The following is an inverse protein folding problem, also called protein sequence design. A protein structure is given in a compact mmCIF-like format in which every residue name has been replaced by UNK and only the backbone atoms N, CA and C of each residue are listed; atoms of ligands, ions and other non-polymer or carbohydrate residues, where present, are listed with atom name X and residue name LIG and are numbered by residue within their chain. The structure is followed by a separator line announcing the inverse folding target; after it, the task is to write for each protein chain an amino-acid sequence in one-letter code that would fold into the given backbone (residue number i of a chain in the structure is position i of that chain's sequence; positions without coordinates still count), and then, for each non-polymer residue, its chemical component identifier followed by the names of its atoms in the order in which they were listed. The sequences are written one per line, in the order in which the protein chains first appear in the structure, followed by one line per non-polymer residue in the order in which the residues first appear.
data_IF_966835485834
#
_entry.id   IF_966835485834
#
_cell.length_a   1.000
_cell.length_b   1.000
_cell.length_c   1.000
_cell.angle_alpha   90.00
_cell.angle_beta   90.00
_cell.angle_gamma   90.00
#
_symmetry.space_group_name_H-M   'P 1'
#
loop_
_entity.id
_entity.type
_entity.pdbx_description
1 polymer ?
#
# COMPACT_ATOMS: atom_id res chain seq x y z
N UNK A 1 -13.63 0.81 17.10
CA UNK A 1 -13.01 -0.09 18.03
C UNK A 1 -14.09 -0.91 18.63
N UNK A 2 -15.25 -0.39 19.11
CA UNK A 2 -15.97 -1.41 19.72
C UNK A 2 -16.94 -2.19 18.96
N UNK A 3 -17.35 -2.24 17.66
CA UNK A 3 -18.00 -2.86 16.80
C UNK A 3 -16.82 -4.04 16.32
N UNK A 4 -15.86 -3.67 15.79
CA UNK A 4 -14.83 -4.60 15.89
C UNK A 4 -14.12 -5.51 17.11
N UNK A 5 -14.62 -5.55 18.29
CA UNK A 5 -14.24 -6.10 20.06
C UNK A 5 -15.46 -6.96 20.17
N UNK A 6 -16.83 -6.40 19.89
CA UNK A 6 -17.78 -7.30 19.16
C UNK A 6 -18.19 -8.36 18.59
N UNK A 7 -17.79 -8.23 17.17
CA UNK A 7 -17.18 -9.14 16.31
C UNK A 7 -15.94 -9.68 16.30
N UNK A 8 -15.28 -10.19 17.38
CA UNK A 8 -14.06 -10.99 17.79
C UNK A 8 -12.89 -10.66 17.41
N UNK A 9 -12.54 -9.40 17.17
CA UNK A 9 -11.00 -8.57 16.87
C UNK A 9 -10.90 -7.94 18.30
N UNK A 10 -10.32 -8.76 18.89
CA UNK A 10 -9.77 -8.18 20.29
C UNK A 10 -8.82 -7.50 20.08
N UNK A 11 -7.50 -7.41 19.66
CA UNK A 11 -6.39 -6.55 19.36
C UNK A 11 -6.59 -5.33 18.18
N UNK A 12 -8.20 -4.67 18.36
CA UNK A 12 -8.17 -3.52 17.36
C UNK A 12 -8.22 -2.12 18.86
N UNK A 13 -7.42 -1.43 17.91
CA UNK A 13 -7.17 -0.12 18.83
C UNK A 13 -7.32 0.74 17.78
N UNK A 14 -7.92 2.32 18.37
CA UNK A 14 -7.96 3.57 17.46
C UNK A 14 -7.23 4.27 17.77
N UNK A 15 -6.15 5.12 17.18
CA UNK A 15 -5.00 6.40 17.66
C UNK A 15 -6.30 7.58 18.01
N UNK A 16 -6.04 8.16 18.64
CA UNK A 16 -7.11 9.39 19.39
C UNK A 16 -6.19 10.65 18.34
N UNK A 17 -7.26 11.02 17.34
CA UNK A 17 -7.23 12.30 16.45
C UNK A 17 -6.99 11.64 15.42
N UNK A 18 -6.84 12.56 14.16
CA UNK A 18 -7.32 12.14 12.88
C UNK A 18 -6.24 11.77 11.94
N UNK A 19 -4.93 11.49 12.71
CA UNK A 19 -3.86 11.32 11.95
C UNK A 19 -2.63 9.92 13.22
N UNK A 20 -2.06 8.82 12.52
CA UNK A 20 -1.26 8.45 12.93
C UNK A 20 0.17 9.30 12.97
N UNK A 21 0.43 9.38 14.20
CA UNK A 21 1.76 9.95 14.67
C UNK A 21 2.57 9.01 14.75
N UNK A 22 4.25 9.31 14.81
CA UNK A 22 5.15 8.94 14.52
C UNK A 22 5.44 7.58 16.19
N UNK A 23 4.92 8.53 17.55
CA UNK A 23 4.90 7.44 18.63
C UNK A 23 3.75 6.59 18.28
N UNK A 24 3.21 6.70 18.04
CA UNK A 24 1.45 6.02 18.10
C UNK A 24 2.25 4.58 16.94
N UNK A 25 3.15 4.85 15.85
CA UNK A 25 3.71 3.86 14.75
C UNK A 25 4.70 2.84 15.36
N UNK A 26 5.51 3.54 16.38
CA UNK A 26 6.12 3.01 17.31
C UNK A 26 5.74 2.21 18.73
N UNK A 27 4.88 2.69 18.58
CA UNK A 27 3.51 1.84 19.49
C UNK A 27 3.20 0.63 19.06
N UNK A 28 2.64 0.74 18.20
CA UNK A 28 2.21 -0.66 17.34
C UNK A 28 2.82 -1.62 17.09
N UNK A 29 4.00 -1.05 16.68
CA UNK A 29 5.40 -1.84 16.74
C UNK A 29 6.08 -2.83 17.79
N UNK A 30 5.94 -2.49 18.73
CA UNK A 30 6.04 -3.06 20.12
C UNK A 30 4.99 -4.43 20.27
N UNK A 31 4.17 -4.27 19.79
CA UNK A 31 2.85 -5.34 19.82
C UNK A 31 2.46 -5.87 18.75
N UNK A 32 2.86 -5.51 17.55
CA UNK A 32 3.02 -6.61 16.45
C UNK A 32 3.96 -5.92 14.98
N UNK A 33 4.78 -6.97 14.73
CA UNK A 33 5.96 -6.39 13.54
C UNK A 33 5.34 -6.09 12.21
N UNK A 34 3.90 -6.58 11.76
CA UNK A 34 3.41 -5.84 10.91
C UNK A 34 1.93 -5.72 11.06
N UNK A 35 1.47 -4.50 11.92
CA UNK A 35 0.09 -4.21 12.13
C UNK A 35 -0.52 -3.98 10.81
N UNK A 36 -1.71 -4.28 10.61
CA UNK A 36 -2.58 -3.33 9.79
C UNK A 36 -3.71 -2.27 9.86
N UNK A 37 -3.16 -1.61 9.21
CA UNK A 37 -4.02 -0.19 9.59
C UNK A 37 -5.47 -0.27 8.50
N UNK A 38 -6.66 0.19 9.39
CA UNK A 38 -7.80 0.32 8.68
C UNK A 38 -8.23 1.25 8.11
N UNK A 39 -8.20 1.74 6.85
CA UNK A 39 -8.63 3.14 6.57
C UNK A 39 -10.10 2.88 5.67
N UNK A 40 -10.73 3.71 6.22
CA UNK A 40 -12.03 4.00 5.62
C UNK A 40 -12.15 4.25 4.12
N UNK A 41 -13.45 3.52 3.34
CA UNK A 41 -13.81 3.30 2.03
C UNK A 41 -13.84 4.78 1.22
N UNK A 42 -12.85 5.98 1.91
CA UNK A 42 -13.42 7.13 1.22
C UNK A 42 -12.05 7.43 0.69
N UNK A 43 -11.80 8.99 -0.35
CA UNK A 43 -11.07 9.62 -0.34
C UNK A 43 -10.44 10.17 0.74
N UNK A 44 -10.81 10.68 2.05
CA UNK A 44 -10.09 10.52 3.12
C UNK A 44 -8.77 9.47 3.79
N UNK A 45 -10.39 8.19 3.81
CA UNK A 45 -9.40 6.94 4.60
C UNK A 45 -7.72 6.67 3.49
N UNK A 46 -8.51 6.72 2.27
CA UNK A 46 -7.07 6.83 1.06
C UNK A 46 -5.99 7.58 2.02
N UNK A 47 -6.02 8.86 1.86
CA UNK A 47 -4.83 10.00 1.79
C UNK A 47 -4.51 9.77 3.19
N UNK A 48 -5.17 9.29 4.31
CA UNK A 48 -5.29 8.93 6.10
C UNK A 48 -4.02 7.30 5.25
N UNK A 49 -4.09 6.74 4.56
CA UNK A 49 -3.39 5.44 4.43
C UNK A 49 -1.94 5.83 4.18
N UNK A 50 -1.90 6.77 2.84
CA UNK A 50 -1.02 7.26 2.41
C UNK A 50 -0.02 7.99 2.97
N UNK A 51 -1.11 9.26 3.83
CA UNK A 51 0.62 9.91 4.55
C UNK A 51 1.10 8.79 5.81
N UNK A 52 -0.02 7.74 6.22
CA UNK A 52 0.87 6.55 7.05
C UNK A 52 2.18 6.08 6.37
N UNK A 53 1.72 5.60 5.03
CA UNK A 53 2.73 5.17 4.39
C UNK A 53 3.77 5.85 4.45
N UNK A 54 4.03 6.58 4.01
CA UNK A 54 5.00 7.88 4.11
C UNK A 54 5.87 8.39 5.61
N UNK A 55 4.97 8.38 6.66
CA UNK A 55 5.56 8.06 7.94
C UNK A 55 6.28 7.19 8.53
N UNK A 56 6.04 5.97 7.96
CA UNK A 56 6.64 4.85 8.03
C UNK A 56 8.27 4.26 7.50
N UNK A 57 8.15 5.27 6.47
CA UNK A 57 9.42 5.24 5.06
C UNK A 57 10.94 5.32 6.35
N UNK A 58 11.38 5.82 6.76
CA UNK A 58 12.25 6.69 7.63
C UNK A 58 12.31 5.57 9.07
N UNK A 59 11.60 5.30 9.61
CA UNK A 59 11.52 4.00 10.60
C UNK A 59 11.23 2.52 10.22
N UNK A 60 11.52 2.42 9.26
CA UNK A 60 11.12 0.82 8.97
C UNK A 60 12.48 0.66 9.44
N UNK A 61 12.36 -1.03 10.50
CA UNK A 61 13.31 -1.78 10.38
C UNK A 61 13.45 -3.36 9.64
N UNK A 62 14.22 -4.23 9.37
CA UNK A 62 13.88 -5.80 9.28
C UNK A 62 13.02 -6.09 9.98
N UNK A 63 12.26 -6.72 9.59
CA UNK A 63 11.19 -8.01 10.35
C UNK A 63 10.16 -7.19 10.58
N UNK A 64 9.72 -5.53 10.39
CA UNK A 64 8.93 -4.43 10.77
C UNK A 64 8.59 -3.80 9.19
N UNK A 65 7.13 -3.99 9.05
CA UNK A 65 6.47 -3.36 7.98
C UNK A 65 4.92 -2.77 8.52
N UNK A 66 4.05 -2.25 7.82
CA UNK A 66 2.53 -1.93 7.89
C UNK A 66 1.61 -2.52 6.73
N UNK A 67 0.65 -3.40 7.09
CA UNK A 67 -0.07 -3.23 5.88
C UNK A 67 -1.77 -2.38 5.96
N UNK A 68 -2.49 -1.99 4.72
CA UNK A 68 -3.55 -1.37 4.83
C UNK A 68 -4.50 -2.38 3.95
N UNK A 69 -5.76 -2.16 4.85
CA UNK A 69 -6.76 -2.75 4.63
C UNK A 69 -7.74 -1.33 4.13
N UNK A 70 -8.01 -1.21 3.03
CA UNK A 70 -8.90 -0.19 2.63
C UNK A 70 -10.52 -1.12 2.56
N UNK A 71 -11.28 -0.17 3.51
CA UNK A 71 -13.15 -0.63 3.09
C UNK A 71 -13.71 -0.58 1.81
N UNK A 72 -14.24 -1.35 1.16
CA UNK A 72 -15.67 -0.95 0.02
C UNK A 72 -15.82 0.78 0.46
N UNK A 73 -16.66 1.23 -0.73
CA UNK A 73 -16.35 2.58 -0.75
C UNK A 73 -17.72 2.87 -0.11
N UNK A 74 -17.42 3.87 1.05
CA UNK A 74 -18.72 4.50 1.34
C UNK A 74 -18.58 3.83 2.79
N UNK A 75 -18.37 2.56 3.25
CA UNK A 75 -18.37 2.06 4.36
C UNK A 75 -17.33 2.18 5.34
N UNK A 76 -17.58 2.21 6.46
CA UNK A 76 -16.57 2.09 7.64
C UNK A 76 -16.38 1.02 8.35
N UNK A 77 -15.78 0.47 9.55
CA UNK A 77 -15.49 -0.55 10.45
C UNK A 77 -17.39 -1.35 10.89
N UNK A 78 -17.62 -0.04 11.26
CA UNK A 78 -18.93 -0.38 12.02
C UNK A 78 -20.02 -0.54 11.06
N UNK A 79 -20.26 0.37 9.89
CA UNK A 79 -21.18 -0.29 8.81
C UNK A 79 -20.80 -1.44 7.96
N UNK A 80 -19.66 -2.13 7.62
CA UNK A 80 -19.51 -3.09 7.27
C UNK A 80 -19.92 -4.58 7.98
N UNK A 81 -19.45 -4.23 9.40
CA UNK A 81 -19.74 -5.55 10.37
C UNK A 81 -21.22 -5.19 10.58
N UNK A 82 -22.06 -4.36 10.17
CA UNK A 82 -23.44 -4.30 10.57
C UNK A 82 -23.95 -4.98 9.41
N UNK A 83 -23.48 -4.60 8.53
CA UNK A 83 -24.29 -5.33 7.22
C UNK A 83 -23.64 -6.47 6.68
N UNK A 84 -22.49 -7.29 6.61
CA UNK A 84 -21.86 -7.96 6.20
C UNK A 84 -21.47 -9.77 7.47
N UNK A 85 -21.10 -8.82 8.33
CA UNK A 85 -20.66 -9.22 9.90
C UNK A 85 -19.04 -9.71 9.57
N UNK A 86 -18.84 -10.62 10.36
CA UNK A 86 -17.56 -11.11 11.15
C UNK A 86 -16.60 -11.41 9.60
N UNK A 87 -16.90 -12.13 8.94
CA UNK A 87 -16.77 -12.09 7.88
C UNK A 87 -16.38 -11.78 6.75
N UNK A 88 -16.88 -10.58 6.42
CA UNK A 88 -16.48 -9.76 5.43
C UNK A 88 -15.41 -8.78 5.98
N UNK A 89 -15.43 -8.71 7.43
CA UNK A 89 -14.28 -7.46 7.81
C UNK A 89 -12.99 -8.54 8.04
N UNK A 90 -12.95 -9.97 7.85
CA UNK A 90 -12.18 -10.94 8.14
C UNK A 90 -11.37 -10.91 6.78
N UNK A 91 -12.21 -11.12 5.72
CA UNK A 91 -11.68 -11.03 4.64
C UNK A 91 -11.16 -9.54 4.13
N UNK A 92 -11.51 -8.12 4.26
CA UNK A 92 -10.80 -7.09 4.30
C UNK A 92 -9.32 -6.89 5.04
N UNK A 93 -9.45 -7.35 6.30
CA UNK A 93 -8.10 -7.26 6.86
C UNK A 93 -7.04 -8.52 6.30
N UNK A 94 -7.61 -10.12 5.91
CA UNK A 94 -7.02 -10.66 5.23
C UNK A 94 -5.78 -10.33 3.79
N UNK A 95 -6.93 -9.57 3.28
CA UNK A 95 -6.64 -8.93 1.77
C UNK A 95 -5.51 -7.71 2.23
N UNK A 96 -5.65 -7.20 2.99
CA UNK A 96 -4.14 -5.91 3.62
C UNK A 96 -3.44 -5.99 2.41
N UNK A 97 -3.34 -5.04 2.13
CA UNK A 97 -1.86 -4.60 1.03
C UNK A 97 -0.61 -4.40 1.60
N UNK A 98 0.37 -4.67 1.26
CA UNK A 98 1.59 -4.04 1.90
C UNK A 98 2.15 -2.94 1.63
N UNK A 99 2.90 -2.09 2.53
CA UNK A 99 3.24 -0.54 2.17
C UNK A 99 4.05 -0.80 0.98
N UNK A 100 4.31 -1.11 0.32
CA UNK A 100 5.02 -0.77 -1.13
C UNK A 100 4.13 -0.79 -1.91
N UNK A 101 3.01 -1.47 -2.17
CA UNK A 101 1.62 -1.49 -3.00
C UNK A 101 1.06 -0.13 -2.95
N UNK A 102 0.98 0.12 -1.61
CA UNK A 102 0.05 1.20 -1.40
C UNK A 102 0.92 2.74 -1.95
N UNK A 103 2.04 2.14 -1.70
CA UNK A 103 3.17 3.51 -2.11
C UNK A 103 3.27 3.83 -3.67
N UNK A 104 3.40 2.63 -4.19
CA UNK A 104 3.50 2.21 -5.57
C UNK A 104 2.12 2.77 -6.58
N UNK A 105 0.78 2.90 -5.73
CA UNK A 105 -0.26 3.17 -5.93
C UNK A 105 -0.76 4.22 -6.18
N UNK A 106 0.06 5.33 -4.82
CA UNK A 106 0.12 6.42 -4.71
C UNK A 106 0.73 7.24 -5.83
N UNK A 107 1.57 6.55 -6.52
CA UNK A 107 2.10 7.33 -7.67
C UNK A 107 2.02 6.92 -8.90
N UNK A 108 0.88 5.98 -9.05
CA UNK A 108 0.32 5.91 -10.23
C UNK A 108 -1.03 5.89 -10.55
N UNK A 109 -1.51 5.95 -9.38
CA UNK A 109 -3.31 5.36 -9.33
C UNK A 109 -3.97 7.06 -10.18
N UNK A 110 -4.51 7.05 -11.43
CA UNK A 110 -4.94 8.60 -12.53
C UNK A 110 -3.97 9.32 -12.74
N UNK A 111 -3.07 8.43 -13.06
CA UNK A 111 -1.62 9.32 -13.66
C UNK A 111 -1.74 8.60 -15.03
N UNK A 112 -1.39 9.18 -16.04
CA UNK A 112 -0.71 8.47 -17.13
C UNK A 112 0.41 8.84 -17.40
N UNK A 113 0.95 7.65 -18.13
CA UNK A 113 2.79 7.14 -18.48
C UNK A 113 2.81 6.81 -19.56
N UNK A 114 2.02 7.58 -20.91
CA UNK A 114 2.18 7.41 -22.68
C UNK A 114 3.45 7.71 -22.60
N UNK A 115 4.03 8.71 -22.36
CA UNK A 115 5.28 9.25 -22.47
C UNK A 115 6.38 8.60 -21.67
N UNK A 116 7.57 8.65 -22.68
CA UNK A 116 8.62 8.46 -21.85
C UNK A 116 9.64 9.29 -20.87
N UNK A 117 8.95 10.88 -20.68
CA UNK A 117 9.03 11.52 -19.65
C UNK A 117 8.19 11.93 -18.40
N UNK A 118 7.22 11.13 -18.72
CA UNK A 118 6.32 10.86 -17.56
C UNK A 118 6.89 9.87 -16.55
N UNK A 119 7.10 8.58 -17.62
CA UNK A 119 7.83 7.42 -16.91
C UNK A 119 9.07 7.34 -16.24
N UNK A 120 9.89 8.67 -16.98
CA UNK A 120 10.87 8.80 -15.97
C UNK A 120 10.62 9.54 -14.92
N UNK A 121 9.39 10.76 -14.73
CA UNK A 121 9.04 11.41 -13.97
C UNK A 121 8.47 10.46 -12.88
N UNK A 122 8.09 9.06 -13.23
CA UNK A 122 7.81 8.05 -11.80
C UNK A 122 8.85 7.37 -11.50
N UNK A 123 9.94 7.26 -12.22
CA UNK A 123 11.02 6.58 -12.22
C UNK A 123 11.64 7.59 -10.55
N UNK A 124 11.85 8.71 -10.90
CA UNK A 124 12.26 9.99 -9.83
C UNK A 124 11.22 10.13 -8.93
N UNK A 125 10.15 9.99 -8.66
CA UNK A 125 9.42 9.98 -7.61
C UNK A 125 9.56 8.82 -6.69
N UNK A 126 9.43 7.46 -7.81
CA UNK A 126 9.95 6.24 -6.66
C UNK A 126 11.12 6.07 -5.93
N UNK A 127 12.16 6.79 -6.66
CA UNK A 127 13.48 6.83 -6.30
C UNK A 127 13.51 7.94 -4.64
N UNK A 128 12.76 8.57 -5.34
CA UNK A 128 12.49 9.78 -3.78
C UNK A 128 11.80 9.27 -2.39
N UNK A 129 11.05 8.22 -2.55
CA UNK A 129 10.20 7.54 -1.98
C UNK A 129 11.11 6.90 -1.33
N UNK A 130 12.03 5.82 -1.92
CA UNK A 130 13.36 5.06 -1.28
C UNK A 130 14.33 5.59 -0.43
N UNK A 131 14.55 7.08 -0.91
CA UNK A 131 15.70 8.06 0.00
C UNK A 131 14.90 8.08 0.83
N UNK A 132 13.85 8.08 1.55
CA UNK A 132 13.45 8.49 2.42
C UNK A 132 13.42 7.43 4.15
N UNK A 133 14.08 6.58 3.44
CA UNK A 133 14.39 4.91 3.98
C UNK A 133 15.50 5.03 4.42
N UNK A 134 15.63 4.89 6.08
CA UNK A 134 16.94 5.30 6.25
C UNK A 134 17.46 3.69 6.58
N UNK A 135 17.14 2.82 6.63
CA UNK A 135 17.95 1.25 6.72
C UNK A 135 18.41 0.70 5.01
N UNK A 136 19.52 1.14 4.30
CA UNK A 136 20.38 0.73 3.50
C UNK A 136 19.36 -0.68 2.54
N UNK A 137 19.52 -1.78 3.67
CA UNK A 137 19.11 -2.95 3.17
C UNK A 137 18.04 -3.17 2.67
N UNK A 138 16.73 -2.16 3.31
CA UNK A 138 15.48 -1.95 3.29
C UNK A 138 15.38 -1.46 1.78
N UNK A 139 16.06 -0.04 2.16
CA UNK A 139 15.65 0.83 0.99
C UNK A 139 16.21 -0.03 -0.72
N UNK A 140 17.10 -1.18 -0.52
CA UNK A 140 17.80 -1.84 -1.53
C UNK A 140 16.72 -2.62 -1.80
N UNK A 141 15.92 -3.24 -1.31
CA UNK A 141 14.73 -4.12 -1.67
C UNK A 141 13.52 -3.40 -2.34
N UNK A 142 13.32 -2.22 -1.65
CA UNK A 142 12.23 -1.38 -1.81
C UNK A 142 13.04 -0.95 -3.62
N UNK A 143 13.79 -0.51 -3.69
CA UNK A 143 14.00 0.14 -4.97
C UNK A 143 14.00 -1.19 -6.07
N UNK A 144 14.59 -2.71 -5.85
CA UNK A 144 14.27 -3.63 -6.85
C UNK A 144 13.04 -3.59 -6.70
N UNK A 145 12.15 -3.79 -5.91
CA UNK A 145 10.51 -4.29 -6.00
C UNK A 145 10.09 -3.34 -7.09
N UNK A 146 10.16 -1.76 -6.90
CA UNK A 146 9.69 -0.54 -7.68
C UNK A 146 10.66 -0.96 -9.07
N UNK A 147 11.35 -1.34 -9.18
CA UNK A 147 12.63 -0.88 -10.76
C UNK A 147 11.56 -2.18 -11.79
N UNK A 148 11.01 -3.51 -11.00
CA UNK A 148 10.23 -4.54 -11.29
C UNK A 148 8.92 -4.22 -11.41
N UNK A 149 8.17 -3.61 -11.06
CA UNK A 149 6.86 -2.99 -11.35
C UNK A 149 6.81 -2.33 -12.18
N UNK A 150 8.16 -1.00 -12.38
CA UNK A 150 7.85 -0.52 -13.67
C UNK A 150 8.33 -1.12 -14.97
N UNK A 151 9.49 -2.49 -14.97
CA UNK A 151 9.56 -3.25 -15.65
C UNK A 151 8.23 -4.26 -16.89
N UNK A 152 7.85 -4.20 -15.26
CA UNK A 152 6.09 -5.42 -15.94
C UNK A 152 5.20 -4.50 -16.48
N UNK A 153 5.21 -3.16 -15.78
CA UNK A 153 3.99 -2.30 -16.37
C UNK A 153 4.59 -1.57 -17.38
N UNK A 154 5.54 -1.60 -18.17
CA UNK A 154 6.15 -0.54 -19.04
C UNK A 154 6.77 -1.09 -20.13
N UNK A 155 7.74 -1.90 -19.39
CA UNK A 155 8.89 -2.24 -20.51
C UNK A 155 8.29 -3.62 -21.09
N UNK A 156 7.76 -4.29 -20.29
CA UNK A 156 6.99 -5.96 -20.98
C UNK A 156 6.03 -5.79 -22.12
N UNK A 157 5.24 -4.60 -22.23
CA UNK A 157 4.19 -4.18 -23.20
C UNK A 157 5.45 -3.98 -24.43
N UNK A 158 6.40 -4.24 -24.77
CA UNK A 158 7.29 -3.38 -25.82
C UNK A 158 7.71 -4.51 -26.66
N UNK A 159 7.41 -5.73 -26.54
CA UNK A 159 7.44 -6.93 -27.52
C UNK A 159 7.22 -6.66 -28.86
N UNK A 160 7.63 -6.82 -29.73
CA UNK A 160 7.02 -6.41 -31.24
C UNK A 160 6.07 -7.51 -31.43
N UNK A 161 5.67 -7.10 -32.58
CA UNK A 161 4.45 -8.16 -33.27
C UNK A 161 5.10 -9.18 -33.90
N UNK A 162 5.03 -10.48 -33.13
CA UNK A 162 5.69 -11.70 -34.05
C UNK A 162 5.48 -11.45 -36.23
N UNK A 163 6.61 -11.53 -36.59
CA UNK A 163 6.39 -11.30 -37.74
C UNK A 163 6.28 -12.68 -38.25
N UNK A 164 4.77 -13.06 -38.71
CA UNK A 164 4.56 -14.11 -39.46
C UNK A 164 5.36 -14.34 -40.63
N UNK A 165 6.39 -15.64 -40.53
CA UNK A 165 7.29 -15.98 -41.85
C UNK A 165 6.10 -16.37 -42.82
N UNK A 166 5.94 -15.58 -43.84
CA UNK A 166 5.37 -15.91 -44.99
C UNK A 166 6.10 -17.10 -45.56
N UNK A 167 5.98 -18.27 -45.68
CA UNK A 167 6.02 -19.72 -46.11
C UNK A 167 5.56 -19.51 -47.62
N UNK A 168 6.91 -18.64 -48.25
CA UNK A 168 6.65 -19.13 -50.03
C UNK A 168 6.89 -20.34 -50.47
N UNK A 169 5.76 -20.68 -51.24
CA UNK A 169 6.44 -21.82 -51.91
C UNK A 169 5.65 -21.79 -53.12
#
# INVERSE_FOLDING_TARGET
VIALVRACFDHAVAPLGTACTEDQLQLLWRTAPAPVLCCDGDEAGLRAGIRAAHLALPHLKPGFSLRFAFLPEGEDPDTLIARDGYAAMRKVIDEAQPLSKVLWRSETEGKDFSTPERRAGLERALSELVAHISDSKIADYYRRDFEQQVFENFKRRAAPPQRERQNDR
#
